data_IF_808866193520
#
_entry.id   IF_808866193520
#
_cell.length_a   1.000
_cell.length_b   1.000
_cell.length_c   1.000
_cell.angle_alpha   90.00
_cell.angle_beta   90.00
_cell.angle_gamma   90.00
#
_symmetry.space_group_name_H-M   'P 1'
#
loop_
_entity.id
_entity.type
_entity.pdbx_description
1 polymer ?
#
# COMPACT_ATOMS: atom_id res chain seq x y z
N UNK A 1 9.50 -13.21 15.35
CA UNK A 1 8.09 -12.39 13.88
C UNK A 1 7.64 -10.85 15.33
N UNK A 2 8.09 -10.03 14.55
CA UNK A 2 7.40 -8.76 15.29
C UNK A 2 6.09 -8.19 14.07
N UNK A 3 5.28 -8.10 14.58
CA UNK A 3 4.25 -7.09 13.89
C UNK A 3 3.63 -5.87 14.43
N UNK A 4 3.00 -5.07 13.01
CA UNK A 4 3.11 -3.87 13.66
C UNK A 4 1.71 -3.43 13.03
N UNK A 5 0.89 -2.66 13.69
CA UNK A 5 -0.29 -2.14 13.57
C UNK A 5 -0.56 -0.69 13.79
N UNK A 6 -0.74 0.10 12.53
CA UNK A 6 -0.58 1.67 12.77
C UNK A 6 -2.10 2.16 12.60
N UNK A 7 -2.53 2.84 13.32
CA UNK A 7 -3.91 3.45 13.42
C UNK A 7 -3.89 5.02 13.19
N UNK A 8 -4.91 5.60 12.57
CA UNK A 8 -5.36 6.97 12.97
C UNK A 8 -6.22 6.80 13.93
N UNK A 9 -5.88 7.43 15.37
CA UNK A 9 -6.87 7.54 16.32
C UNK A 9 -8.01 9.39 16.18
N UNK A 10 -9.38 8.57 15.84
CA UNK A 10 -10.36 9.79 15.23
C UNK A 10 -10.56 9.93 16.75
N UNK A 11 -10.71 10.08 17.70
CA UNK A 11 -11.19 10.44 19.23
C UNK A 11 -10.06 11.08 20.12
N UNK A 12 -9.01 10.67 19.74
CA UNK A 12 -7.68 12.01 20.53
C UNK A 12 -6.93 12.54 18.52
N UNK A 13 -8.03 13.65 18.61
CA UNK A 13 -7.17 14.55 17.72
C UNK A 13 -6.59 13.90 16.23
N UNK A 14 -7.06 12.73 15.95
CA UNK A 14 -6.38 12.18 14.43
C UNK A 14 -5.16 11.79 14.51
N UNK A 15 -4.41 11.75 15.84
CA UNK A 15 -3.35 11.19 15.84
C UNK A 15 -2.84 9.72 15.36
N UNK A 16 -1.70 9.59 14.96
CA UNK A 16 -1.25 8.37 14.34
C UNK A 16 -0.43 8.03 15.81
N UNK A 17 -0.88 6.40 15.47
CA UNK A 17 -0.80 5.56 16.52
C UNK A 17 0.19 4.31 16.37
N UNK A 18 0.54 3.54 16.90
CA UNK A 18 1.02 2.27 16.87
C UNK A 18 0.84 1.49 17.36
N UNK A 19 0.03 0.13 17.21
CA UNK A 19 0.20 -1.22 18.14
C UNK A 19 0.91 -1.99 17.60
N UNK A 20 2.22 -2.63 18.78
CA UNK A 20 3.47 -3.78 18.29
C UNK A 20 3.23 -4.56 19.26
N UNK A 21 3.30 -5.91 18.56
CA UNK A 21 3.97 -7.04 18.80
C UNK A 21 5.76 -7.64 18.71
N UNK A 22 6.27 -7.35 20.08
CA UNK A 22 7.36 -7.59 19.76
C UNK A 22 8.06 -8.96 19.03
N UNK A 23 9.49 -9.08 18.62
CA UNK A 23 9.47 -10.02 18.21
C UNK A 23 10.32 -11.02 19.17
N UNK A 24 9.19 -12.42 18.68
CA UNK A 24 8.96 -13.48 19.32
C UNK A 24 8.01 -13.87 20.46
N UNK A 25 6.67 -12.53 19.94
CA UNK A 25 5.64 -12.39 21.06
C UNK A 25 4.46 -13.37 19.52
N UNK A 26 4.01 -13.99 20.13
CA UNK A 26 2.38 -14.84 19.38
C UNK A 26 1.83 -13.87 19.49
N UNK A 27 1.25 -13.50 17.94
CA UNK A 27 0.55 -12.38 17.42
C UNK A 27 -0.97 -12.60 17.40
N UNK A 28 -1.11 -13.53 18.09
CA UNK A 28 -2.55 -14.08 19.16
C UNK A 28 -2.85 -13.63 20.79
N UNK A 29 -1.52 -13.04 21.09
CA UNK A 29 -1.95 -12.78 22.37
C UNK A 29 -1.65 -11.09 22.37
N UNK A 30 -2.11 -10.31 23.52
CA UNK A 30 -2.30 -8.74 23.23
C UNK A 30 -0.84 -8.01 22.81
N UNK A 31 -0.66 -7.01 22.31
CA UNK A 31 0.29 -6.44 22.03
C UNK A 31 0.64 -5.45 22.99
N UNK A 32 1.33 -4.41 22.73
CA UNK A 32 1.63 -3.10 22.98
C UNK A 32 1.80 -1.84 22.69
N UNK A 33 1.15 -0.43 23.20
CA UNK A 33 1.78 0.41 22.62
C UNK A 33 2.41 0.76 22.04
N UNK A 34 2.85 1.23 20.59
CA UNK A 34 4.36 1.27 20.22
C UNK A 34 5.19 3.02 20.43
N UNK A 35 6.58 3.04 20.12
CA UNK A 35 7.04 4.46 19.85
C UNK A 35 6.25 5.58 19.44
N UNK A 36 5.50 5.30 18.71
CA UNK A 36 5.07 6.53 17.58
C UNK A 36 3.77 7.15 18.37
N UNK A 37 3.35 6.44 19.62
CA UNK A 37 2.35 7.22 20.49
C UNK A 37 2.98 8.56 21.01
N UNK A 38 3.57 8.64 21.07
CA UNK A 38 4.53 9.69 22.35
C UNK A 38 4.79 11.34 21.48
N UNK A 39 4.99 10.47 20.01
CA UNK A 39 5.71 12.14 18.98
C UNK A 39 4.17 12.82 18.53
N UNK A 40 3.33 12.38 18.43
CA UNK A 40 2.30 13.57 18.44
C UNK A 40 1.90 14.03 17.17
N UNK A 41 2.39 12.90 16.03
CA UNK A 41 1.84 13.00 14.86
C UNK A 41 0.37 13.19 14.40
N UNK A 42 -0.30 13.93 13.42
CA UNK A 42 -1.26 14.33 13.41
C UNK A 42 -1.87 14.46 12.46
N UNK A 43 -2.73 13.31 11.48
CA UNK A 43 -3.34 13.53 9.75
C UNK A 43 -4.20 14.00 9.58
N UNK A 44 -4.83 14.57 8.42
CA UNK A 44 -6.07 15.16 8.51
C UNK A 44 -6.99 14.24 8.72
N UNK A 45 -8.26 14.81 9.31
CA UNK A 45 -10.04 14.30 9.82
C UNK A 45 -10.08 13.18 8.56
N UNK A 46 -10.04 13.66 7.41
CA UNK A 46 -10.35 12.66 6.47
C UNK A 46 -9.50 11.54 5.77
N UNK A 47 -8.23 11.45 6.21
CA UNK A 47 -7.13 11.07 6.06
C UNK A 47 -7.47 9.47 6.25
N UNK A 48 -6.94 8.27 4.77
CA UNK A 48 -6.51 7.29 5.05
C UNK A 48 -5.03 6.90 5.02
N UNK A 49 -4.27 5.69 5.39
CA UNK A 49 -3.28 5.51 6.07
C UNK A 49 -2.40 4.02 5.37
N UNK A 50 -1.39 4.26 5.08
CA UNK A 50 -0.84 2.88 3.88
C UNK A 50 0.82 2.92 4.95
N UNK A 51 0.86 1.62 5.35
CA UNK A 51 2.38 1.15 5.72
C UNK A 51 3.08 0.22 4.90
N UNK A 52 4.67 0.49 4.80
CA UNK A 52 5.34 -0.89 4.47
C UNK A 52 6.82 -0.31 5.49
N UNK A 53 6.61 -0.88 6.23
CA UNK A 53 7.77 -0.52 7.25
C UNK A 53 9.17 -0.19 7.00
N UNK A 54 9.93 0.89 6.61
CA UNK A 54 9.67 1.66 8.25
C UNK A 54 8.65 2.85 7.75
N UNK A 55 8.16 2.97 6.75
CA UNK A 55 7.43 4.16 5.87
C UNK A 55 5.97 4.04 6.37
N UNK A 56 5.26 4.91 6.67
CA UNK A 56 4.01 5.43 7.31
C UNK A 56 3.42 6.83 6.03
N UNK A 57 2.28 6.56 5.57
CA UNK A 57 1.73 7.63 4.59
C UNK A 57 0.66 7.86 5.29
N UNK A 58 0.23 9.00 5.32
CA UNK A 58 -0.94 9.87 5.48
C UNK A 58 -1.71 11.32 4.32
N UNK A 59 -2.09 11.63 4.80
CA UNK A 59 -2.68 12.94 4.47
C UNK A 59 -2.42 13.92 5.71
N UNK A 60 -1.78 15.20 5.60
CA UNK A 60 -1.80 16.01 6.06
C UNK A 60 -2.57 17.19 6.12
N UNK A 61 -3.13 17.95 7.04
CA UNK A 61 -4.01 18.92 7.10
C UNK A 61 -3.65 20.08 5.65
N UNK A 62 -2.62 20.07 5.27
CA UNK A 62 -2.40 20.76 3.74
C UNK A 62 -2.88 20.26 2.74
N UNK A 63 -3.20 18.89 2.57
CA UNK A 63 -3.73 17.87 1.60
C UNK A 63 -2.67 17.58 1.05
N UNK A 64 -1.30 17.56 0.84
CA UNK A 64 -0.49 16.35 0.74
C UNK A 64 0.03 15.24 1.68
N UNK A 65 0.83 14.80 0.95
CA UNK A 65 1.30 13.21 1.35
C UNK A 65 2.03 13.40 2.70
N UNK A 66 1.90 13.36 4.07
CA UNK A 66 2.96 13.06 5.34
C UNK A 66 3.23 11.73 4.80
N UNK A 67 4.73 11.55 4.54
CA UNK A 67 6.01 10.36 5.17
C UNK A 67 5.85 10.38 6.62
N UNK A 68 5.75 9.48 7.90
CA UNK A 68 6.23 9.18 8.55
C UNK A 68 7.61 7.99 9.07
N UNK A 69 8.64 7.76 9.43
CA UNK A 69 9.77 7.26 9.05
C UNK A 69 10.54 6.68 10.66
N UNK A 70 10.90 5.33 10.42
CA UNK A 70 11.39 4.93 11.49
C UNK A 70 13.28 4.88 11.36
N UNK A 71 13.29 5.63 11.97
CA UNK A 71 15.27 5.31 11.60
C UNK A 71 15.88 7.01 10.77
N UNK A 72 15.53 8.02 10.90
CA UNK A 72 15.92 8.88 10.00
C UNK A 72 17.34 9.68 11.44
N UNK A 73 18.32 9.89 10.36
CA UNK A 73 19.01 11.13 10.43
C UNK A 73 20.32 10.72 11.68
N UNK A 74 20.18 9.57 12.48
CA UNK A 74 21.78 9.39 13.23
C UNK A 74 21.30 9.34 14.50
N UNK A 75 19.91 9.82 15.45
CA UNK A 75 19.35 10.62 16.78
C UNK A 75 19.16 8.61 17.39
N UNK A 76 18.87 7.67 17.13
CA UNK A 76 18.70 6.15 17.28
C UNK A 76 17.27 5.80 16.91
N UNK A 77 16.70 4.83 17.88
CA UNK A 77 15.26 4.27 17.05
C UNK A 77 14.01 5.38 17.64
N UNK A 78 14.10 6.39 16.61
CA UNK A 78 13.05 7.52 16.76
C UNK A 78 11.81 7.01 15.62
N UNK A 79 10.65 7.38 15.60
CA UNK A 79 9.93 8.10 14.15
C UNK A 79 10.04 9.77 14.01
N UNK A 80 10.05 9.82 12.75
CA UNK A 80 10.26 11.61 12.39
C UNK A 80 9.68 11.61 10.97
N UNK A 81 8.73 12.90 11.14
CA UNK A 81 8.58 13.20 10.02
C UNK A 81 9.49 13.48 8.90
N UNK A 82 9.45 13.08 7.63
CA UNK A 82 10.17 12.46 6.47
C UNK A 82 10.80 13.87 6.41
N UNK A 83 12.32 14.48 6.87
CA UNK A 83 12.59 15.62 6.47
C UNK A 83 12.80 15.80 4.66
N UNK A 84 12.94 14.58 4.00
CA UNK A 84 12.70 14.60 2.60
C UNK A 84 11.04 15.03 2.30
N UNK A 85 11.01 16.33 1.77
CA UNK A 85 9.95 16.59 0.68
C UNK A 85 8.93 15.71 -0.02
N UNK A 86 8.58 15.00 1.11
CA UNK A 86 7.36 14.16 -0.21
C UNK A 86 5.95 15.48 -0.68
N UNK A 87 5.84 16.21 0.36
CA UNK A 87 4.64 17.44 0.04
C UNK A 87 5.53 17.64 -0.95
N UNK A 88 6.69 18.44 -1.00
CA UNK A 88 7.20 19.15 -2.57
C UNK A 88 6.83 18.41 -4.05
N UNK A 89 7.23 17.02 -3.94
CA UNK A 89 7.59 16.18 -4.55
C UNK A 89 6.10 15.69 -4.99
N UNK A 90 5.43 15.16 -4.36
CA UNK A 90 4.08 15.05 -5.02
C UNK A 90 3.26 16.12 -4.88
N UNK A 91 1.74 15.63 -5.46
CA UNK A 91 0.67 16.72 -5.66
C UNK A 91 -0.19 16.42 -4.47
N UNK A 92 -1.19 17.27 -4.76
CA UNK A 92 -2.16 17.06 -3.71
C UNK A 92 -3.19 15.34 -3.62
N UNK A 93 -3.14 15.73 -2.86
CA UNK A 93 -4.12 14.19 -2.33
C UNK A 93 -5.87 14.25 -2.34
N UNK A 94 -6.60 13.76 -2.62
CA UNK A 94 -7.92 13.85 -2.70
C UNK A 94 -7.79 14.02 -1.21
N UNK A 95 -8.55 14.87 -0.65
CA UNK A 95 -9.33 14.45 0.93
C UNK A 95 -10.17 13.13 0.83
N UNK A 96 -9.87 12.09 1.85
CA UNK A 96 -10.53 10.48 2.03
C UNK A 96 -9.93 9.94 0.84
N UNK A 97 -9.34 10.01 0.15
CA UNK A 97 -8.19 9.21 -0.69
C UNK A 97 -8.02 7.78 0.20
N UNK A 98 -7.74 6.86 -0.68
CA UNK A 98 -6.77 5.98 -0.23
C UNK A 98 -5.22 6.24 -0.89
N UNK A 99 -4.85 5.40 0.40
CA UNK A 99 -3.33 5.61 -0.17
C UNK A 99 -2.79 4.09 -0.06
N UNK A 100 -1.66 3.92 -1.07
CA UNK A 100 -1.01 2.69 -0.93
C UNK A 100 0.62 2.90 -1.40
N UNK A 101 1.55 2.06 -0.04
CA UNK A 101 3.03 2.31 -0.58
C UNK A 101 3.15 0.66 -0.52
N UNK A 102 4.09 0.44 -1.51
CA UNK A 102 4.86 -0.82 -1.57
C UNK A 102 6.56 -0.69 -2.47
N UNK A 103 7.01 -1.76 -1.88
CA UNK A 103 8.43 -2.01 -2.60
C UNK A 103 7.92 -1.85 -4.43
N UNK A 104 9.05 -1.63 -4.69
CA UNK A 104 9.72 -1.48 -6.33
C UNK A 104 11.12 -2.31 -6.72
N UNK A 105 11.49 -2.68 -5.42
CA UNK A 105 12.73 -3.53 -6.24
C UNK A 105 12.52 -4.65 -4.47
N UNK A 106 13.55 -5.44 -4.60
CA UNK A 106 14.18 -6.11 -3.61
C UNK A 106 14.96 -5.39 -2.27
N UNK A 107 14.91 -4.45 -2.07
CA UNK A 107 15.47 -3.03 -1.54
C UNK A 107 14.38 -2.04 -0.76
N UNK A 108 14.45 -1.70 0.43
CA UNK A 108 13.47 -0.55 1.05
C UNK A 108 13.82 1.03 0.43
N UNK A 109 15.04 1.01 -0.64
CA UNK A 109 15.62 2.15 -1.54
C UNK A 109 14.36 2.36 -2.56
N UNK A 110 13.60 1.80 -3.33
CA UNK A 110 12.83 1.56 -4.17
C UNK A 110 11.39 1.18 -3.59
N UNK A 111 10.09 2.70 -4.04
CA UNK A 111 9.01 2.39 -3.24
C UNK A 111 7.82 3.24 -4.07
N UNK A 112 6.58 2.54 -4.75
CA UNK A 112 5.97 3.22 -5.33
C UNK A 112 4.44 3.83 -3.94
N UNK A 113 4.34 4.50 -4.27
CA UNK A 113 3.17 5.41 -3.83
C UNK A 113 1.77 5.10 -4.46
N UNK A 114 0.54 5.28 -4.37
CA UNK A 114 -0.41 5.07 -5.16
C UNK A 114 -1.53 6.29 -4.39
N UNK A 115 -1.89 6.81 -4.89
CA UNK A 115 -3.52 7.69 -4.68
C UNK A 115 -4.27 8.29 -5.57
N UNK A 116 -5.35 8.73 -5.24
CA UNK A 116 -6.20 9.36 -5.89
C UNK A 116 -5.88 10.87 -5.89
N UNK A 117 -5.86 11.67 -7.16
CA UNK A 117 -4.95 13.44 -7.11
C UNK A 117 -6.59 13.76 -6.99
N UNK A 118 -6.75 15.36 -6.69
CA UNK A 118 -8.31 16.05 -6.82
C UNK A 118 -8.80 16.11 -8.41
N UNK A 119 -8.56 16.26 -8.97
CA UNK A 119 -8.64 15.30 -10.45
C UNK A 119 -9.53 13.99 -10.63
N UNK A 120 -9.44 13.39 -9.76
CA UNK A 120 -9.73 12.15 -9.00
C UNK A 120 -9.04 11.05 -10.48
N UNK A 121 -8.55 11.35 -10.89
CA UNK A 121 -7.59 10.52 -11.15
C UNK A 121 -6.89 9.55 -10.27
N UNK A 122 -5.92 8.52 -10.67
CA UNK A 122 -5.01 7.76 -9.86
C UNK A 122 -3.16 8.09 -10.58
N UNK A 123 -2.85 8.76 -9.34
CA UNK A 123 -1.73 8.87 -9.78
C UNK A 123 -0.35 7.90 -8.90
N UNK A 124 0.79 7.71 -9.33
CA UNK A 124 1.90 6.97 -9.51
C UNK A 124 3.07 7.35 -8.94
N UNK A 125 3.95 7.45 -7.79
CA UNK A 125 5.10 8.44 -7.47
C UNK A 125 6.19 7.08 -7.25
N UNK A 126 6.91 7.20 -7.73
CA UNK A 126 8.24 6.28 -7.81
C UNK A 126 9.41 6.84 -6.94
N UNK A 127 10.12 6.27 -6.03
CA UNK A 127 11.47 6.84 -5.43
C UNK A 127 12.63 5.51 -5.46
N UNK A 128 13.40 5.91 -5.85
CA UNK A 128 14.61 5.13 -6.52
C UNK A 128 15.94 4.88 -5.21
N UNK A 129 15.73 5.95 -4.67
CA UNK A 129 16.40 5.48 -3.10
C UNK A 129 16.13 6.01 -1.66
N UNK A 130 15.77 5.73 -0.68
CA UNK A 130 15.31 6.33 0.29
C UNK A 130 15.88 7.63 0.69
N UNK A 131 16.60 8.05 0.18
CA UNK A 131 17.33 9.26 0.03
C UNK A 131 16.83 10.15 -0.89
N UNK A 132 16.83 9.76 -1.74
CA UNK A 132 15.71 10.26 -2.79
C UNK A 132 14.73 11.10 -3.12
N UNK A 133 14.21 11.38 -4.00
CA UNK A 133 12.65 12.13 -4.44
C UNK A 133 12.16 11.87 -5.06
N UNK A 134 10.48 11.68 -4.58
CA UNK A 134 9.50 10.95 -5.61
C UNK A 134 9.51 12.02 -6.49
N UNK A 135 9.23 10.88 -7.80
CA UNK A 135 9.25 11.19 -9.20
C UNK A 135 7.49 10.42 -9.56
N UNK A 136 6.73 11.49 -10.69
CA UNK A 136 5.85 10.92 -10.74
C UNK A 136 5.94 10.07 -12.14
N UNK A 137 5.31 8.84 -11.83
CA UNK A 137 5.01 8.00 -13.14
C UNK A 137 3.87 7.94 -13.78
N UNK A 138 4.41 9.20 -15.28
CA UNK A 138 3.10 9.76 -15.91
C UNK A 138 3.04 8.26 -17.17
N UNK A 139 3.73 7.19 -17.14
CA UNK A 139 3.70 6.02 -17.59
C UNK A 139 2.34 4.78 -17.04
N UNK A 140 1.78 5.67 -16.13
CA UNK A 140 0.46 4.51 -15.95
C UNK A 140 -0.96 4.94 -16.38
N UNK A 141 -1.11 3.86 -16.57
CA UNK A 141 -2.02 3.77 -18.28
C UNK A 141 -3.41 4.25 -17.64
N UNK A 142 -3.99 3.76 -16.43
CA UNK A 142 -5.20 4.27 -16.18
C UNK A 142 -5.46 6.15 -15.80
N UNK A 143 -5.87 7.03 -16.69
CA UNK A 143 -6.00 8.18 -16.64
C UNK A 143 -7.60 8.53 -16.85
N UNK A 144 -8.53 7.40 -16.41
CA UNK A 144 -9.93 8.57 -16.21
C UNK A 144 -10.35 8.59 -15.39
N UNK A 145 -11.29 9.69 -14.67
CA UNK A 145 -11.85 9.92 -13.40
C UNK A 145 -12.18 8.34 -12.32
N UNK A 146 -11.74 8.55 -11.26
CA UNK A 146 -12.57 7.57 -10.49
C UNK A 146 -13.80 8.19 -9.44
N UNK A 147 -14.74 7.30 -8.76
CA UNK A 147 -15.62 7.91 -7.81
C UNK A 147 -14.11 8.42 -6.92
N UNK A 148 -14.87 9.32 -6.26
CA UNK A 148 -13.89 10.47 -5.09
C UNK A 148 -14.01 8.69 -3.54
N UNK A 149 -12.67 9.01 -3.45
CA UNK A 149 -12.22 8.13 -2.27
C UNK A 149 -12.87 6.31 -3.11
N UNK A 150 -12.59 6.33 -4.04
CA UNK A 150 -12.39 5.19 -4.54
C UNK A 150 -11.37 4.02 -3.77
N UNK A 151 -11.57 3.01 -3.65
CA UNK A 151 -10.51 2.05 -3.08
C UNK A 151 -9.47 1.87 -4.28
N UNK A 152 -8.03 2.11 -3.24
CA UNK A 152 -6.35 1.78 -4.31
C UNK A 152 -5.90 0.99 -2.89
N UNK A 153 -5.34 -0.73 -3.85
CA UNK A 153 -4.50 -1.09 -2.93
C UNK A 153 -3.24 -1.45 -3.91
N UNK A 154 -2.45 -1.89 -3.38
CA UNK A 154 -1.26 -2.60 -4.07
C UNK A 154 -0.23 -3.29 -3.74
N UNK A 155 0.41 -4.49 -4.03
CA UNK A 155 1.26 -5.18 -3.85
C UNK A 155 2.29 -5.24 -4.86
N UNK A 156 3.53 -5.70 -4.44
CA UNK A 156 4.64 -6.69 -5.13
C UNK A 156 4.78 -7.86 -4.81
N UNK A 157 5.39 -8.26 -5.96
CA UNK A 157 5.53 -9.73 -5.98
C UNK A 157 7.37 -9.94 -6.24
N UNK A 158 8.21 -11.06 -6.40
CA UNK A 158 9.26 -11.44 -7.00
C UNK A 158 9.21 -11.48 -8.58
N UNK A 159 9.88 -10.73 -9.32
CA UNK A 159 9.76 -11.48 -10.43
C UNK A 159 9.57 -12.84 -10.93
N UNK A 160 8.90 -13.20 -11.38
CA UNK A 160 9.07 -14.23 -12.08
C UNK A 160 9.65 -14.36 -13.41
N UNK A 161 10.00 -13.69 -14.34
CA UNK A 161 10.73 -13.46 -15.50
C UNK A 161 11.84 -13.07 -15.07
N UNK A 162 12.51 -12.53 -14.07
CA UNK A 162 14.17 -12.70 -13.60
C UNK A 162 13.82 -12.75 -12.36
N UNK A 163 13.72 -14.14 -11.32
CA UNK A 163 13.84 -14.25 -9.82
C UNK A 163 14.94 -13.96 -9.16
N UNK A 164 16.22 -13.82 -10.17
CA UNK A 164 17.72 -13.73 -9.54
C UNK A 164 17.96 -11.83 -9.34
N UNK A 165 17.24 -11.50 -10.01
CA UNK A 165 16.85 -9.73 -9.63
C UNK A 165 15.99 -9.05 -8.68
N UNK A 166 16.89 -7.62 -8.57
CA UNK A 166 16.53 -6.94 -7.50
C UNK A 166 15.11 -6.42 -8.01
N UNK A 167 14.24 -6.50 -8.90
CA UNK A 167 13.33 -6.35 -9.87
C UNK A 167 11.99 -7.36 -8.99
N UNK A 168 11.16 -6.10 -8.79
CA UNK A 168 9.57 -6.90 -8.51
C UNK A 168 8.82 -6.63 -9.56
N UNK A 169 8.01 -7.52 -9.68
CA UNK A 169 6.52 -6.72 -10.51
C UNK A 169 5.30 -6.09 -9.60
N UNK A 170 5.14 -5.12 -9.60
CA UNK A 170 4.19 -4.02 -8.95
C UNK A 170 2.51 -4.31 -10.00
N UNK A 171 1.41 -4.25 -8.72
CA UNK A 171 0.60 -4.79 -9.15
C UNK A 171 -0.25 -3.24 -8.02
N UNK A 172 -1.56 -3.14 -8.69
CA UNK A 172 -2.42 -1.85 -8.52
C UNK A 172 -3.83 -2.38 -8.60
N UNK A 173 -4.16 -2.59 -7.28
CA UNK A 173 -6.19 -2.68 -7.52
C UNK A 173 -6.73 -1.38 -7.20
N UNK A 174 -8.00 -1.40 -8.03
CA UNK A 174 -8.73 -0.07 -7.94
C UNK A 174 -10.26 -0.55 -8.11
N UNK A 175 -11.28 0.15 -7.49
CA UNK A 175 -12.50 0.58 -8.04
C UNK A 175 -13.24 1.33 -9.10
N UNK A 176 -13.52 1.02 -10.41
CA UNK A 176 -13.88 1.87 -11.51
C UNK A 176 -15.26 2.10 -10.84
N UNK A 177 -15.87 3.41 -12.08
CA UNK A 177 -17.21 3.85 -11.82
C UNK A 177 -18.34 3.03 -12.33
N UNK A 178 -18.11 2.06 -12.36
CA UNK A 178 -19.38 0.63 -12.52
C UNK A 178 -18.99 -0.43 -11.27
N UNK A 179 -18.45 0.16 -10.91
CA UNK A 179 -18.12 -0.30 -8.98
C UNK A 179 -16.87 -1.91 -9.35
N UNK A 180 -16.69 -2.29 -10.48
CA UNK A 180 -15.56 -3.35 -10.86
C UNK A 180 -14.18 -3.29 -10.30
N UNK A 181 -13.89 -4.14 -9.67
CA UNK A 181 -12.44 -4.11 -9.39
C UNK A 181 -11.62 -4.15 -10.28
N UNK A 182 -10.83 -3.53 -10.86
CA UNK A 182 -10.05 -2.93 -12.04
C UNK A 182 -8.22 -3.46 -11.46
N UNK A 183 -7.27 -4.15 -12.02
CA UNK A 183 -5.81 -4.58 -11.85
C UNK A 183 -5.20 -3.63 -13.12
N UNK A 184 -3.99 -3.19 -13.05
CA UNK A 184 -2.85 -2.54 -13.22
C UNK A 184 -2.00 -2.86 -13.06
N UNK A 185 -0.86 -3.28 -13.67
CA UNK A 185 0.35 -3.99 -13.57
C UNK A 185 1.38 -3.81 -14.45
N UNK A 186 2.92 -3.98 -13.82
CA UNK A 186 3.96 -3.87 -14.23
C UNK A 186 5.15 -4.78 -13.88
N UNK A 187 5.15 -5.93 -14.92
CA UNK A 187 6.09 -7.31 -14.74
C UNK A 187 7.06 -7.12 -15.20
N UNK A 188 7.42 -6.24 -16.38
CA UNK A 188 8.75 -6.09 -16.70
C UNK A 188 9.30 -5.24 -16.19
N UNK A 189 11.15 -5.63 -15.65
CA UNK A 189 11.67 -4.58 -15.41
C UNK A 189 12.53 -3.97 -16.40
N UNK A 190 12.70 -4.16 -17.62
CA UNK A 190 13.42 -2.98 -18.44
C UNK A 190 12.79 -2.29 -18.76
N UNK A 191 11.57 -2.69 -18.93
CA UNK A 191 10.70 -1.12 -19.37
C UNK A 191 10.17 -0.79 -18.74
N UNK A 192 10.06 0.96 -17.96
CA UNK A 192 9.45 2.00 -17.26
C UNK A 192 8.02 1.90 -18.15
N UNK A 193 7.52 1.81 -19.28
CA UNK A 193 6.56 1.72 -19.92
C UNK A 193 5.85 0.51 -19.70
N UNK A 194 5.99 -0.23 -19.48
CA UNK A 194 5.74 -1.45 -19.81
C UNK A 194 4.65 -1.88 -18.78
N UNK A 195 3.35 -1.21 -18.42
CA UNK A 195 2.26 -1.34 -17.40
C UNK A 195 1.31 -1.64 -18.62
N UNK A 196 0.66 -2.73 -17.58
CA UNK A 196 -0.19 -3.65 -18.45
C UNK A 196 -1.78 -3.36 -17.98
N UNK A 197 -2.80 -3.53 -18.33
CA UNK A 197 -4.61 -3.24 -17.63
C UNK A 197 -4.78 -2.08 -18.02
N UNK A 198 -6.00 -1.59 -17.79
CA UNK A 198 -7.06 -2.15 -16.89
C UNK A 198 -7.48 -3.43 -17.44
N UNK A 199 -7.24 -4.52 -16.39
CA UNK A 199 -8.12 -5.47 -16.64
C UNK A 199 -9.25 -6.17 -15.25
N UNK A 200 -9.60 -6.72 -15.65
CA UNK A 200 -10.39 -7.23 -14.33
C UNK A 200 -10.95 -8.69 -14.70
N UNK A 201 -11.28 -9.32 -13.51
CA UNK A 201 -11.35 -10.75 -13.03
C UNK A 201 -12.84 -11.36 -12.74
N UNK A 202 -13.05 -12.76 -13.04
CA UNK A 202 -13.86 -13.41 -12.39
C UNK A 202 -14.22 -13.53 -11.03
N UNK A 203 -12.74 -13.84 -10.21
CA UNK A 203 -12.64 -13.76 -8.93
C UNK A 203 -13.02 -12.45 -8.10
N UNK A 204 -13.27 -11.02 -8.76
CA UNK A 204 -13.82 -9.91 -8.90
C UNK A 204 -15.30 -9.65 -8.40
N UNK A 205 -15.89 -10.38 -9.52
CA UNK A 205 -16.93 -10.34 -9.51
C UNK A 205 -18.44 -10.23 -8.41
N UNK A 206 -18.51 -9.42 -8.27
CA UNK A 206 -20.00 -8.95 -7.17
C UNK A 206 -19.59 -8.43 -5.84
N UNK A 207 -17.89 -7.37 -6.09
CA UNK A 207 -17.70 -6.64 -5.02
C UNK A 207 -18.46 -5.82 -4.57
N UNK A 208 -18.77 -5.22 -3.61
CA UNK A 208 -19.74 -4.50 -3.42
C UNK A 208 -19.49 -2.70 -3.39
N UNK A 209 -20.26 -1.91 -4.26
CA UNK A 209 -19.60 -0.54 -4.57
C UNK A 209 -18.90 0.30 -3.13
N UNK A 210 -18.25 0.55 -3.47
CA UNK A 210 -17.13 1.41 -2.13
C UNK A 210 -16.49 0.27 -1.53
N UNK A 211 -16.00 -0.97 -1.94
CA UNK A 211 -15.33 -2.01 -1.25
C UNK A 211 -14.05 -0.96 -0.98
N UNK A 212 -13.87 -1.31 0.66
CA UNK A 212 -12.41 -1.06 0.74
C UNK A 212 -11.53 -2.50 -0.27
N UNK A 213 -10.13 -2.35 -0.36
CA UNK A 213 -9.22 -3.55 -1.14
C UNK A 213 -8.31 -3.68 -0.45
N UNK A 214 -7.63 -4.50 0.65
CA UNK A 214 -6.55 -4.47 0.89
C UNK A 214 -5.23 -5.56 0.46
N UNK A 215 -4.84 -5.69 -0.19
CA UNK A 215 -3.49 -6.61 -0.61
C UNK A 215 -2.51 -6.81 0.53
N UNK A 216 -1.82 -7.84 0.88
CA UNK A 216 -0.59 -8.37 1.06
C UNK A 216 0.41 -8.39 -0.01
N UNK A 217 1.26 -7.24 0.84
CA UNK A 217 2.66 -7.43 -0.06
C UNK A 217 3.60 -8.32 1.26
N UNK A 218 4.70 -8.80 0.45
CA UNK A 218 5.91 -10.03 1.19
C UNK A 218 6.53 -8.72 1.96
N UNK A 219 7.11 -8.82 3.19
CA UNK A 219 8.42 -7.78 3.67
C UNK A 219 10.37 -8.35 2.14
N UNK A 220 10.34 -6.99 2.31
CA UNK A 220 11.64 -6.70 1.60
C UNK A 220 12.62 -5.97 2.07
N UNK A 221 13.91 -6.76 2.40
CA UNK A 221 15.29 -5.76 3.32
C UNK A 221 15.88 -5.85 2.37
N UNK A 222 17.19 -5.18 2.60
CA UNK A 222 18.57 -5.19 2.09
C UNK A 222 18.93 -6.39 1.97
N UNK A 223 18.92 -7.00 3.28
CA UNK A 223 19.68 -8.48 3.38
C UNK A 223 18.62 -9.43 3.34
N UNK A 224 17.22 -9.42 3.16
CA UNK A 224 16.49 -10.32 3.23
C UNK A 224 15.33 -9.94 1.88
N UNK A 225 15.48 -10.67 -0.10
CA UNK A 225 15.03 -10.34 -0.37
C UNK A 225 13.23 -10.95 -0.38
N UNK A 226 12.33 -10.89 -0.90
CA UNK A 226 10.98 -11.18 -0.63
C UNK A 226 11.11 -12.44 -1.34
N UNK A 227 10.04 -13.77 -0.59
CA UNK A 227 9.90 -14.86 -0.46
C UNK A 227 9.02 -15.20 -1.57
N UNK A 228 9.95 -16.20 -2.78
CA UNK A 228 9.40 -16.70 -4.04
C UNK A 228 7.98 -17.57 -3.71
N UNK A 229 7.80 -18.22 -2.71
CA UNK A 229 6.58 -19.02 -2.64
C UNK A 229 5.39 -18.57 -1.65
N UNK A 230 5.52 -17.74 -1.08
CA UNK A 230 3.90 -17.29 -0.55
C UNK A 230 3.35 -16.35 -1.65
N UNK A 231 2.18 -16.82 -1.82
CA UNK A 231 1.10 -15.96 -2.99
C UNK A 231 0.64 -15.12 -2.36
N UNK A 232 0.55 -13.52 -2.78
CA UNK A 232 -0.29 -12.43 -2.70
C UNK A 232 -1.42 -12.95 -2.20
N UNK A 233 -2.07 -12.32 -1.57
CA UNK A 233 -3.42 -12.23 -1.24
C UNK A 233 -4.21 -10.96 -1.63
N UNK A 234 -5.68 -10.85 -1.89
CA UNK A 234 -5.98 -9.41 -1.83
C UNK A 234 -7.73 -9.59 -1.46
N UNK A 235 -8.21 -8.70 -0.11
CA UNK A 235 -9.11 -9.06 0.34
C UNK A 235 -10.26 -8.01 0.11
N UNK A 236 -11.82 -8.36 -0.24
CA UNK A 236 -12.64 -6.70 -0.24
C UNK A 236 -13.94 -7.58 -0.17
N UNK A 237 -14.37 -6.33 0.26
CA UNK A 237 -16.57 -6.97 0.44
C UNK A 237 -17.04 -7.28 -0.72
N UNK A 238 -18.03 -8.26 -0.62
CA UNK A 238 -19.35 -8.76 -1.51
C UNK A 238 -20.12 -9.33 -0.87
N UNK A 239 -21.49 -9.06 -0.60
CA UNK A 239 -22.56 -9.38 0.16
C UNK A 239 -22.70 -8.51 1.56
N UNK A 240 -21.41 -7.62 1.78
CA UNK A 240 -20.90 -7.88 3.32
C UNK A 240 -19.95 -8.62 3.72
N UNK A 241 -19.66 -9.67 3.41
CA UNK A 241 -18.68 -10.51 3.86
C UNK A 241 -17.19 -10.06 2.94
N UNK A 242 -16.16 -10.59 3.76
CA UNK A 242 -14.87 -10.12 3.12
C UNK A 242 -14.69 -11.65 2.24
N UNK A 243 -14.14 -11.27 0.83
CA UNK A 243 -13.89 -12.45 -0.05
C UNK A 243 -12.05 -12.14 0.08
N UNK A 244 -11.70 -13.29 0.16
CA UNK A 244 -10.36 -13.70 -0.11
C UNK A 244 -9.83 -14.08 -1.43
N UNK A 245 -8.98 -13.72 -2.47
CA UNK A 245 -8.98 -13.90 -3.60
C UNK A 245 -7.24 -14.00 -3.44
N UNK A 246 -6.51 -15.04 -4.74
CA UNK A 246 -4.85 -15.05 -4.46
C UNK A 246 -4.73 -15.35 -5.70
N UNK A 247 -3.70 -14.53 -6.23
CA UNK A 247 -2.72 -14.24 -7.73
C UNK A 247 -2.05 -16.01 -7.99
N UNK A 248 -2.62 -16.20 -9.22
CA UNK A 248 -2.15 -17.68 -9.81
C UNK A 248 -1.77 -17.12 -10.94
N UNK A 249 -0.44 -17.44 -11.70
CA UNK A 249 0.30 -16.81 -12.51
C UNK A 249 -0.17 -15.40 -13.17
N UNK A 250 -1.36 -15.08 -14.25
CA UNK A 250 -1.74 -13.93 -14.54
C UNK A 250 -3.18 -14.23 -14.39
N UNK A 251 -3.93 -15.04 -13.81
CA UNK A 251 -5.30 -15.25 -12.85
C UNK A 251 -5.15 -14.96 -11.64
N UNK A 252 -6.25 -14.96 -11.28
CA UNK A 252 -7.12 -14.73 -9.91
C UNK A 252 -7.78 -16.44 -9.40
N UNK A 253 -7.46 -16.92 -8.53
CA UNK A 253 -8.72 -17.74 -8.01
C UNK A 253 -9.16 -17.47 -6.91
N UNK A 254 -10.20 -17.52 -6.09
CA UNK A 254 -11.28 -17.36 -5.09
C UNK A 254 -11.02 -18.48 -3.97
N UNK A 255 -10.27 -17.98 -2.84
CA UNK A 255 -10.28 -18.65 -1.87
C UNK A 255 -10.82 -19.26 -1.16
N UNK A 256 -11.81 -18.00 -0.52
CA UNK A 256 -13.50 -18.62 0.16
C UNK A 256 -13.54 -16.98 0.79
N UNK A 257 -14.60 -16.98 1.66
CA UNK A 257 -15.08 -16.10 3.01
C UNK A 257 -14.10 -15.92 3.44
N UNK A 258 -13.61 -14.84 4.41
CA UNK A 258 -12.91 -14.72 5.61
C UNK A 258 -13.70 -15.30 6.86
N UNK A 259 -13.42 -15.87 7.82
CA UNK A 259 -14.43 -16.18 8.57
C UNK A 259 -15.10 -17.51 8.91
N UNK A 260 -15.25 -17.93 7.38
CA UNK A 260 -15.95 -18.97 7.17
C UNK A 260 -15.41 -20.71 7.16
N UNK A 261 -15.42 -21.36 8.27
CA UNK A 261 -14.87 -22.81 8.00
C UNK A 261 -15.20 -23.67 6.64
N UNK A 262 -14.34 -23.67 6.05
CA UNK A 262 -14.88 -24.60 4.76
C UNK A 262 -15.47 -25.93 5.18
N UNK A 263 -16.68 -26.22 4.39
CA UNK A 263 -17.78 -27.06 5.10
C UNK A 263 -17.11 -28.59 4.31
#
# INVERSE_FOLDING_TARGET
MQGELFYIDKDDDTSLREWNWPDGTDLLRVGESGLMNKEGFQADSTSKMSAYWPFILSQGSDGFLQEVVYGGAGTGPTWNVSNTNTRFETTQILAGSAIAIVPAAQSLNTTNIFYQQTDRTITVYRRYDVKSIYQVDDTYPYKKPLPANAAIAAFSTPSTTKPASDVLNVYSLFQDADGKIQMVWHDDPDSIDNWKGPKTFSAFDGADVGTPIACVTMFTFLSHPMETFRIPRCFFVVGGSIRQVKLVGDDWDIVGLVGEEDE
#
